data_IF_425280200070
#
_entry.id   IF_425280200070
#
_cell.length_a   1.000
_cell.length_b   1.000
_cell.length_c   1.000
_cell.angle_alpha   90.00
_cell.angle_beta   90.00
_cell.angle_gamma   90.00
#
_symmetry.space_group_name_H-M   'P 1'
#
loop_
_entity.id
_entity.type
_entity.pdbx_description
1 polymer ?
#
# COMPACT_ATOMS: atom_id res chain seq x y z
N UNK A 1 29.64 22.50 -10.22
CA UNK A 1 29.77 23.18 -8.61
C UNK A 1 28.45 22.24 -9.10
N UNK A 2 28.51 21.04 -7.53
CA UNK A 2 27.56 20.69 -7.21
C UNK A 2 26.32 21.36 -6.74
N UNK A 3 25.17 21.36 -7.20
CA UNK A 3 24.23 21.90 -6.52
C UNK A 3 23.72 21.67 -5.40
N UNK A 4 24.53 20.31 -4.95
CA UNK A 4 24.50 19.99 -3.29
C UNK A 4 25.43 21.01 -2.29
N UNK A 5 26.50 21.54 -2.97
CA UNK A 5 27.04 22.78 -1.96
C UNK A 5 26.20 23.80 -1.72
N UNK A 6 25.32 24.32 -2.44
CA UNK A 6 24.29 25.15 -2.43
C UNK A 6 22.75 24.83 -1.01
N UNK A 7 23.13 23.58 -0.88
CA UNK A 7 22.07 23.26 0.16
C UNK A 7 22.86 23.24 1.44
N UNK A 8 21.66 23.91 2.73
CA UNK A 8 22.43 23.81 4.13
C UNK A 8 21.85 23.01 4.98
N UNK A 9 22.29 22.43 5.67
CA UNK A 9 22.54 21.08 6.26
C UNK A 9 20.94 20.87 7.46
N UNK A 10 20.16 22.56 7.33
CA UNK A 10 18.89 22.41 7.58
C UNK A 10 18.07 21.93 7.18
N UNK A 11 18.31 22.40 5.23
CA UNK A 11 17.49 21.70 4.52
C UNK A 11 18.01 20.42 4.14
N UNK A 12 18.61 19.70 4.29
CA UNK A 12 18.87 18.65 4.21
C UNK A 12 18.55 17.69 4.81
N UNK A 13 18.52 17.36 6.80
CA UNK A 13 17.67 17.57 7.62
C UNK A 13 16.21 17.48 7.46
N UNK A 14 15.41 18.52 6.92
CA UNK A 14 13.79 18.55 6.10
C UNK A 14 13.80 17.51 5.17
N UNK A 15 14.72 17.45 4.59
CA UNK A 15 14.53 16.54 3.16
C UNK A 15 14.28 14.84 3.87
N UNK A 16 15.12 14.95 5.06
CA UNK A 16 15.51 13.55 5.40
C UNK A 16 14.23 13.23 6.45
N UNK A 17 13.74 14.17 7.21
CA UNK A 17 12.44 13.72 8.29
C UNK A 17 11.28 13.43 6.98
N UNK A 18 11.33 14.32 6.06
CA UNK A 18 10.31 14.24 5.15
C UNK A 18 10.60 12.77 4.44
N UNK A 19 10.96 12.30 3.82
CA UNK A 19 11.80 11.06 3.45
C UNK A 19 10.79 9.98 4.51
N UNK A 20 11.40 9.74 5.54
CA UNK A 20 11.29 8.96 6.60
C UNK A 20 9.73 8.85 6.70
N UNK A 21 9.19 10.06 7.10
CA UNK A 21 7.50 10.87 7.34
C UNK A 21 7.02 10.07 6.31
N UNK A 22 7.10 10.11 4.87
CA UNK A 22 6.24 9.95 3.96
C UNK A 22 6.64 8.05 3.39
N UNK A 23 7.91 7.54 4.07
CA UNK A 23 8.00 6.20 3.72
C UNK A 23 7.15 5.49 5.40
N UNK A 24 7.21 6.34 6.39
CA UNK A 24 6.34 5.85 7.70
C UNK A 24 5.05 5.58 7.40
N UNK A 25 4.16 7.05 6.55
CA UNK A 25 2.87 6.77 6.11
C UNK A 25 2.34 5.34 5.52
N UNK A 26 3.62 4.87 4.79
CA UNK A 26 3.27 3.18 3.95
C UNK A 26 3.42 2.37 4.80
N UNK A 27 1.79 2.34 5.12
CA UNK A 27 1.58 1.04 6.18
C UNK A 27 1.63 -0.11 5.32
N UNK A 28 2.78 -0.70 4.71
CA UNK A 28 3.22 -1.66 3.68
C UNK A 28 4.52 -2.53 4.65
N UNK A 29 4.15 -3.79 5.02
CA UNK A 29 5.18 -4.19 5.94
C UNK A 29 5.92 -5.19 4.14
N UNK A 30 7.42 -4.95 4.64
CA UNK A 30 8.15 -5.17 3.27
C UNK A 30 9.41 -5.66 3.85
N UNK A 31 10.16 -6.76 3.47
CA UNK A 31 11.42 -7.10 4.08
C UNK A 31 12.70 -5.58 3.91
N UNK A 32 11.91 -4.41 3.65
CA UNK A 32 13.45 -3.44 3.57
C UNK A 32 12.59 -2.31 4.62
N UNK A 33 12.82 -2.25 5.34
CA UNK A 33 12.00 -1.20 6.74
C UNK A 33 12.16 0.42 5.88
N UNK A 34 10.75 0.89 6.23
CA UNK A 34 10.62 2.36 5.94
C UNK A 34 11.62 3.24 5.84
N UNK A 35 12.76 2.93 6.52
CA UNK A 35 14.13 3.91 6.74
C UNK A 35 15.13 3.56 5.69
N UNK A 36 14.67 2.56 5.18
CA UNK A 36 15.51 1.81 3.79
C UNK A 36 15.44 2.26 2.54
N UNK A 37 13.89 2.33 2.59
CA UNK A 37 13.10 3.29 1.48
C UNK A 37 13.66 5.00 1.52
N UNK A 38 13.45 5.72 2.65
CA UNK A 38 13.87 7.09 2.58
C UNK A 38 15.29 7.40 2.68
N UNK A 39 15.73 5.88 3.10
CA UNK A 39 17.91 6.38 2.53
C UNK A 39 18.04 6.56 1.24
N UNK A 40 17.20 5.51 1.07
CA UNK A 40 17.43 5.15 -0.71
C UNK A 40 16.98 6.04 -1.71
N UNK A 41 15.96 6.65 -1.33
CA UNK A 41 15.38 8.18 -1.87
C UNK A 41 16.42 9.24 -1.90
N UNK A 42 16.95 9.57 -0.38
CA UNK A 42 17.92 10.34 -0.38
C UNK A 42 19.00 10.14 -0.85
N UNK A 43 19.71 8.78 -1.31
CA UNK A 43 20.44 9.10 -1.96
C UNK A 43 20.54 9.27 -3.36
N UNK A 44 19.27 8.64 -4.35
CA UNK A 44 19.09 8.93 -5.35
C UNK A 44 18.83 10.20 -5.68
N UNK A 45 18.58 10.96 -4.67
CA UNK A 45 18.00 12.32 -4.55
C UNK A 45 19.65 13.52 -4.81
N UNK A 46 20.82 12.55 -3.85
CA UNK A 46 21.95 13.12 -4.33
C UNK A 46 22.72 12.62 -5.46
N UNK A 47 22.23 11.51 -5.92
CA UNK A 47 22.67 11.29 -7.35
C UNK A 47 21.95 11.87 -8.59
N UNK A 48 21.40 12.72 -8.38
CA UNK A 48 20.62 13.93 -9.81
C UNK A 48 21.60 14.87 -10.22
N UNK A 49 22.08 15.08 -11.43
CA UNK A 49 22.67 16.20 -11.86
C UNK A 49 22.39 17.50 -11.59
N UNK A 50 20.84 17.63 -11.35
CA UNK A 50 20.36 19.20 -11.19
C UNK A 50 19.39 18.61 -10.10
N UNK A 51 19.50 19.74 -9.71
CA UNK A 51 18.42 20.35 -8.28
C UNK A 51 16.66 19.90 -8.74
N UNK A 52 15.96 19.11 -8.65
CA UNK A 52 14.81 19.06 -8.38
C UNK A 52 14.06 20.25 -8.30
N UNK A 53 12.74 20.67 -9.23
CA UNK A 53 12.54 21.93 -9.13
C UNK A 53 11.32 21.70 -7.51
N UNK A 54 11.07 20.93 -6.69
CA UNK A 54 9.95 20.33 -5.96
C UNK A 54 11.08 19.12 -5.06
N UNK A 55 11.81 19.44 -4.40
CA UNK A 55 12.49 18.02 -3.69
C UNK A 55 11.53 17.25 -2.76
N UNK A 56 10.25 17.76 -2.31
CA UNK A 56 9.55 16.89 -1.48
C UNK A 56 8.78 16.21 -2.70
N UNK A 57 8.22 16.99 -3.68
CA UNK A 57 6.83 16.03 -4.47
C UNK A 57 7.78 14.99 -5.62
N UNK A 58 9.46 14.82 -5.76
CA UNK A 58 10.58 14.34 -6.49
C UNK A 58 10.66 13.01 -5.22
N UNK A 59 10.55 12.90 -4.10
CA UNK A 59 10.55 12.16 -3.04
C UNK A 59 10.09 11.49 -2.50
N UNK A 60 8.68 12.10 -3.00
CA UNK A 60 7.20 11.29 -2.30
C UNK A 60 7.13 10.37 -3.99
N UNK A 61 7.71 10.81 -4.74
CA UNK A 61 7.36 9.76 -6.03
C UNK A 61 8.63 8.96 -5.82
N UNK A 62 9.44 9.15 -6.05
CA UNK A 62 10.72 8.46 -5.95
C UNK A 62 10.08 7.37 -4.91
N UNK A 63 9.81 7.50 -3.50
CA UNK A 63 9.44 6.81 -2.49
C UNK A 63 8.60 5.73 -3.01
N UNK A 64 7.33 6.15 -3.60
CA UNK A 64 6.08 4.98 -4.27
C UNK A 64 6.83 4.07 -5.43
N UNK A 65 7.83 5.19 -6.12
CA UNK A 65 8.23 4.01 -7.48
C UNK A 65 9.03 2.96 -6.55
N UNK A 66 10.23 3.02 -5.53
CA UNK A 66 10.73 1.84 -4.84
C UNK A 66 9.48 1.37 -4.41
N UNK A 67 8.80 1.17 -3.62
CA UNK A 67 7.70 0.10 -2.87
C UNK A 67 7.10 -0.57 -4.38
N UNK A 68 6.68 -0.05 -5.68
CA UNK A 68 6.46 -0.54 -6.79
C UNK A 68 7.12 -1.38 -7.29
N UNK A 69 8.41 -0.75 -7.25
CA UNK A 69 9.75 -1.92 -8.15
C UNK A 69 10.01 -2.99 -7.40
N UNK A 70 9.52 -3.20 -6.12
CA UNK A 70 10.02 -4.23 -4.96
C UNK A 70 8.80 -5.16 -5.63
N UNK A 71 7.70 -4.58 -5.50
CA UNK A 71 6.57 -5.52 -5.65
C UNK A 71 6.35 -6.28 -7.18
N UNK A 72 7.19 -5.50 -8.43
CA UNK A 72 7.83 -5.98 -9.63
C UNK A 72 8.39 -7.27 -9.36
N UNK A 73 9.59 -6.65 -8.67
CA UNK A 73 10.60 -8.06 -8.52
C UNK A 73 10.10 -8.63 -7.51
N UNK A 74 9.39 -8.69 -6.90
CA UNK A 74 8.48 -10.09 -6.06
C UNK A 74 7.62 -10.39 -6.61
N UNK A 75 6.51 -10.49 -7.72
CA UNK A 75 5.52 -10.76 -9.02
C UNK A 75 6.83 -11.31 -10.09
N UNK A 76 7.63 -11.39 -10.45
CA UNK A 76 9.08 -11.57 -11.62
C UNK A 76 9.81 -13.14 -10.42
N UNK A 77 9.56 -13.26 -9.25
CA UNK A 77 10.36 -14.18 -8.39
C UNK A 77 9.20 -15.25 -8.31
N UNK A 78 7.47 -15.50 -8.79
CA UNK A 78 6.59 -16.32 -8.43
C UNK A 78 5.45 -15.49 -7.60
N UNK A 79 5.45 -14.12 -7.53
CA UNK A 79 4.67 -13.35 -6.45
C UNK A 79 5.94 -13.50 -5.43
N UNK A 80 4.91 -12.77 -3.88
CA UNK A 80 5.91 -12.11 -2.95
C UNK A 80 6.11 -13.51 -1.77
N UNK A 81 7.71 -13.41 -2.03
CA UNK A 81 8.06 -14.17 -1.21
C UNK A 81 7.40 -13.68 0.24
N UNK A 82 6.30 -14.64 0.58
CA UNK A 82 5.12 -14.21 1.55
C UNK A 82 5.80 -14.52 3.03
N UNK A 83 7.04 -13.96 3.33
CA UNK A 83 8.10 -14.68 4.50
C UNK A 83 7.87 -14.39 6.06
N UNK A 84 6.74 -13.34 5.98
CA UNK A 84 6.64 -12.52 7.37
C UNK A 84 4.58 -12.91 7.81
N UNK A 85 4.24 -12.68 7.18
CA UNK A 85 2.73 -12.85 7.25
C UNK A 85 2.16 -13.71 6.53
N UNK A 86 1.22 -14.43 7.10
CA UNK A 86 0.47 -15.97 7.01
C UNK A 86 -0.24 -15.52 5.96
N UNK A 87 -1.17 -16.22 5.14
CA UNK A 87 -2.25 -15.83 4.29
C UNK A 87 -3.14 -15.47 5.18
N UNK A 88 -3.76 -15.92 6.50
CA UNK A 88 -4.38 -15.34 7.01
C UNK A 88 -4.45 -13.99 7.60
N UNK A 89 -3.40 -13.83 7.95
CA UNK A 89 -2.95 -12.37 8.28
C UNK A 89 -3.16 -11.36 7.27
N UNK A 90 -2.96 -11.42 6.02
CA UNK A 90 -3.39 -10.98 4.78
C UNK A 90 -4.79 -10.63 4.55
N UNK A 91 -5.51 -11.78 5.06
CA UNK A 91 -6.93 -11.62 4.75
C UNK A 91 -7.87 -10.93 6.02
N UNK A 92 -6.68 -10.65 6.80
CA UNK A 92 -7.64 -9.86 8.20
C UNK A 92 -6.75 -8.70 7.76
N UNK A 93 -5.97 -7.97 6.89
CA UNK A 93 -5.79 -6.58 6.37
C UNK A 93 -6.44 -6.37 5.71
N UNK A 94 -7.11 -6.97 4.54
CA UNK A 94 -7.96 -6.57 3.48
C UNK A 94 -9.37 -6.32 4.16
N UNK A 95 -10.07 -7.21 5.40
CA UNK A 95 -11.26 -6.86 5.51
C UNK A 95 -10.74 -5.13 6.59
N UNK A 96 -9.64 -5.65 7.05
CA UNK A 96 -9.53 -4.40 8.33
C UNK A 96 -9.50 -2.44 7.34
N UNK A 97 -9.01 -3.07 6.16
CA UNK A 97 -8.93 -1.70 5.07
C UNK A 97 -10.40 -1.86 4.60
N UNK A 98 -11.21 -2.83 4.80
CA UNK A 98 -12.38 -2.67 3.48
C UNK A 98 -13.94 -1.90 4.79
N UNK A 99 -13.63 -2.59 6.23
CA UNK A 99 -14.37 -2.47 7.33
C UNK A 99 -13.81 -0.91 7.98
N UNK A 100 -12.74 -0.81 8.20
CA UNK A 100 -12.40 0.50 8.36
C UNK A 100 -12.36 0.86 10.19
N UNK A 101 -12.24 -0.81 10.86
CA UNK A 101 -12.24 -0.43 12.33
C UNK A 101 -11.54 -2.26 12.95
N UNK A 102 -10.79 -1.95 13.54
CA UNK A 102 -9.97 -2.86 14.09
C UNK A 102 -10.97 -4.03 14.85
N UNK A 103 -12.18 -3.33 15.75
CA UNK A 103 -13.05 -4.43 16.31
C UNK A 103 -14.29 -5.54 15.42
N UNK A 104 -14.14 -4.99 14.12
CA UNK A 104 -14.98 -5.79 13.65
C UNK A 104 -13.89 -7.01 13.14
N UNK A 105 -12.79 -6.99 13.53
CA UNK A 105 -11.69 -8.15 12.95
C UNK A 105 -11.86 -9.52 14.68
N UNK A 106 -11.92 -9.13 15.38
CA UNK A 106 -12.01 -9.50 16.60
C UNK A 106 -13.25 -10.68 16.44
N UNK A 107 -14.59 -10.23 15.60
CA UNK A 107 -15.60 -11.25 15.18
C UNK A 107 -15.19 -12.31 14.08
N UNK A 108 -14.21 -11.88 13.09
CA UNK A 108 -14.22 -12.51 11.87
C UNK A 108 -13.38 -13.32 11.38
N UNK A 109 -12.69 -13.25 12.80
CA UNK A 109 -11.10 -14.29 12.17
C UNK A 109 -11.34 -15.17 11.81
N UNK A 110 -12.18 -16.23 12.16
CA UNK A 110 -12.46 -17.30 11.74
C UNK A 110 -13.27 -17.68 10.99
N UNK A 111 -13.75 -15.97 10.24
CA UNK A 111 -15.13 -16.79 8.95
C UNK A 111 -14.15 -15.32 7.78
N UNK A 112 -13.13 -14.84 7.73
CA UNK A 112 -12.32 -14.03 6.21
C UNK A 112 -12.71 -15.01 5.27
N UNK A 113 -12.08 -16.07 4.71
CA UNK A 113 -12.59 -16.93 3.71
C UNK A 113 -13.99 -16.78 3.14
N UNK A 114 -14.91 -16.55 4.41
CA UNK A 114 -16.27 -16.42 4.01
C UNK A 114 -16.89 -15.11 3.53
N UNK A 115 -16.11 -14.23 3.64
CA UNK A 115 -16.00 -12.94 3.77
C UNK A 115 -15.76 -12.26 2.57
N UNK A 116 -14.61 -13.03 1.87
CA UNK A 116 -13.77 -12.83 0.59
C UNK A 116 -14.16 -13.88 -0.32
N UNK A 117 -15.09 -15.13 -0.13
CA UNK A 117 -15.45 -15.85 -0.96
C UNK A 117 -16.68 -14.75 -2.08
N UNK A 118 -17.32 -13.97 -1.69
CA UNK A 118 -18.28 -12.43 -1.99
C UNK A 118 -17.66 -12.03 -3.07
N UNK A 119 -16.33 -11.74 -2.83
CA UNK A 119 -15.59 -11.38 -4.07
C UNK A 119 -15.16 -12.30 -5.34
N UNK A 120 -15.01 -11.67 -6.14
CA UNK A 120 -14.43 -12.30 -7.75
C UNK A 120 -12.75 -12.20 -7.50
N UNK A 121 -12.37 -12.86 -8.17
CA UNK A 121 -10.96 -12.80 -8.23
C UNK A 121 -10.26 -11.44 -8.67
N UNK A 122 -10.65 -10.92 -9.61
CA UNK A 122 -10.35 -9.67 -9.88
C UNK A 122 -10.23 -8.32 -8.87
N UNK A 123 -11.65 -8.86 -8.06
CA UNK A 123 -12.18 -8.26 -6.78
C UNK A 123 -11.03 -7.88 -5.84
N UNK A 124 -10.71 -9.05 -5.76
CA UNK A 124 -10.12 -9.34 -4.26
C UNK A 124 -8.49 -9.25 -4.94
N UNK A 125 -7.92 -8.76 -5.79
CA UNK A 125 -6.65 -8.15 -6.54
C UNK A 125 -7.16 -6.70 -6.44
N UNK A 126 -7.68 -6.34 -6.39
CA UNK A 126 -8.48 -4.81 -6.77
C UNK A 126 -8.09 -4.46 -5.08
N UNK A 127 -8.41 -4.99 -4.22
CA UNK A 127 -8.74 -5.01 -2.69
C UNK A 127 -7.48 -5.30 -2.03
N UNK A 128 -6.54 -6.21 -2.27
CA UNK A 128 -5.52 -6.55 -1.76
C UNK A 128 -4.55 -5.28 -2.13
N UNK A 129 -4.54 -4.46 -3.59
CA UNK A 129 -3.57 -3.39 -4.21
C UNK A 129 -3.67 -2.27 -3.42
N UNK A 130 -4.95 -2.23 -2.81
CA UNK A 130 -5.71 -1.24 -1.89
C UNK A 130 -5.45 -1.18 -0.60
N UNK A 131 -5.40 -2.50 -0.14
CA UNK A 131 -4.79 -2.65 1.39
C UNK A 131 -3.76 -2.56 1.48
N UNK A 132 -2.71 -3.05 0.62
CA UNK A 132 -1.21 -2.58 0.03
C UNK A 132 -0.79 -1.14 -0.12
N UNK A 133 -1.83 -0.31 0.06
CA UNK A 133 -1.54 1.06 0.12
C UNK A 133 -1.59 1.71 -1.35
N UNK A 134 -1.51 0.60 -2.58
CA UNK A 134 -1.94 1.27 -3.73
C UNK A 134 -2.77 2.45 -3.97
N UNK A 135 -2.40 3.68 -4.51
CA UNK A 135 -3.30 4.10 -5.05
C UNK A 135 -4.35 3.62 -6.52
N UNK A 136 -5.90 4.54 -6.61
CA UNK A 136 -6.69 3.98 -7.75
C UNK A 136 -5.64 3.91 -9.24
N UNK A 137 -4.28 5.07 -9.52
CA UNK A 137 -4.16 4.87 -10.54
C UNK A 137 -2.87 4.28 -10.57
N UNK A 138 -2.32 3.87 -9.65
CA UNK A 138 -1.33 2.40 -9.48
C UNK A 138 -1.80 1.08 -9.78
N UNK A 139 -3.09 1.18 -9.03
CA UNK A 139 -3.91 -0.07 -9.37
C UNK A 139 -4.38 -0.28 -11.12
N UNK A 140 -4.65 1.01 -11.73
CA UNK A 140 -5.19 0.71 -12.76
C UNK A 140 -4.54 0.30 -13.57
N UNK A 141 -3.12 1.00 -13.18
CA UNK A 141 -1.71 0.26 -14.24
C UNK A 141 -1.39 -0.70 -14.37
N UNK A 142 -1.86 -1.30 -12.94
CA UNK A 142 -0.70 -2.83 -12.63
C UNK A 142 -1.94 -3.40 -12.93
N UNK A 143 -3.42 -3.53 -13.00
CA UNK A 143 -4.16 -4.47 -13.46
C UNK A 143 -4.44 -4.45 -15.00
N UNK A 144 -4.17 -3.30 -15.69
CA UNK A 144 -4.43 -2.82 -17.17
C UNK A 144 -5.76 -2.58 -17.39
N UNK A 145 -6.50 -1.81 -16.09
CA UNK A 145 -7.60 -0.76 -16.48
C UNK A 145 -7.60 0.29 -17.24
N UNK A 146 -8.31 1.08 -18.11
CA UNK A 146 -8.08 2.13 -18.69
C UNK A 146 -7.83 3.28 -18.23
N UNK A 147 -8.50 3.29 -16.86
CA UNK A 147 -8.38 4.73 -15.94
C UNK A 147 -8.55 4.25 -14.65
N UNK A 148 -8.19 5.56 -13.57
CA UNK A 148 -8.32 5.01 -12.08
C UNK A 148 -9.51 5.77 -11.64
N UNK A 149 -10.66 5.99 -12.55
CA UNK A 149 -11.87 6.09 -12.37
C UNK A 149 -12.37 4.61 -12.27
N UNK A 150 -11.82 3.77 -13.27
CA UNK A 150 -12.64 2.40 -13.19
C UNK A 150 -12.46 1.74 -11.79
N UNK A 151 -11.16 2.14 -11.41
CA UNK A 151 -10.55 1.18 -10.15
C UNK A 151 -11.70 1.98 -8.78
N UNK A 152 -11.15 3.21 -9.08
CA UNK A 152 -12.31 4.06 -7.56
C UNK A 152 -13.91 3.45 -7.58
N UNK A 153 -14.17 3.46 -8.84
CA UNK A 153 -15.70 2.79 -8.64
C UNK A 153 -15.90 1.42 -8.26
N UNK A 154 -14.97 0.68 -8.75
CA UNK A 154 -14.95 -0.93 -8.54
C UNK A 154 -14.38 -0.75 -7.12
N UNK A 155 -13.32 -0.09 -6.36
CA UNK A 155 -13.12 -0.43 -4.93
C UNK A 155 -14.00 0.14 -3.90
N UNK A 156 -15.19 1.34 -4.05
CA UNK A 156 -16.29 1.49 -3.51
C UNK A 156 -16.99 0.59 -3.46
N UNK A 157 -17.39 -0.37 -4.67
CA UNK A 157 -18.65 -1.78 -4.62
C UNK A 157 -17.87 -2.58 -3.84
N UNK A 158 -16.81 -2.83 -4.16
CA UNK A 158 -15.84 -4.23 -3.31
C UNK A 158 -15.92 -3.76 -1.91
N UNK A 159 -15.80 -2.53 -1.44
CA UNK A 159 -15.90 -2.06 0.28
C UNK A 159 -17.31 -2.46 0.43
N UNK A 160 -18.22 -1.44 -0.23
CA UNK A 160 -19.86 -1.93 0.03
C UNK A 160 -19.90 -3.62 0.03
N UNK A 161 -19.80 -4.39 -0.55
CA UNK A 161 -19.84 -5.78 -0.68
C UNK A 161 -19.44 -6.36 0.61
N UNK A 162 -18.51 -6.30 1.17
CA UNK A 162 -17.47 -6.68 2.18
C UNK A 162 -18.22 -6.14 3.10
N UNK A 163 -18.67 -5.04 3.51
CA UNK A 163 -18.95 -4.54 4.31
C UNK A 163 -20.74 -4.95 5.24
N UNK A 164 -21.03 -5.47 4.00
CA UNK A 164 -22.47 -6.13 4.20
C UNK A 164 -22.55 -7.40 4.29
N UNK A 165 -21.11 -8.34 3.98
CA UNK A 165 -21.19 -9.77 4.21
C UNK A 165 -20.68 -9.43 5.79
N UNK A 166 -19.97 -8.92 6.33
CA UNK A 166 -19.62 -8.90 7.73
C UNK A 166 -20.69 -8.08 8.26
N UNK A 167 -21.70 -7.18 7.85
CA UNK A 167 -22.51 -6.65 9.03
C UNK A 167 -23.77 -8.40 8.81
N UNK A 168 -24.09 -8.88 7.72
CA UNK A 168 -24.78 -10.20 7.98
C UNK A 168 -23.74 -11.83 8.87
N UNK A 169 -22.70 -11.39 9.24
CA UNK A 169 -22.28 -12.32 9.97
C UNK A 169 -22.53 -12.09 11.34
N UNK A 170 -22.39 -10.78 11.78
CA UNK A 170 -22.45 -9.84 12.80
C UNK A 170 -24.09 -10.35 13.24
N UNK A 171 -25.00 -10.03 12.90
CA UNK A 171 -26.61 -10.45 12.96
C UNK A 171 -26.54 -11.68 13.21
N UNK A 172 -25.69 -12.90 12.88
CA UNK A 172 -26.39 -14.51 12.91
C UNK A 172 -26.03 -15.00 14.52
N UNK A 173 -27.35 -15.30 15.11
CA UNK A 173 -27.42 -15.68 16.54
C UNK A 173 -26.68 -17.28 16.77
N UNK A 174 -26.25 -17.52 16.01
CA UNK A 174 -25.74 -19.03 15.88
C UNK A 174 -24.39 -19.30 15.65
N UNK A 175 -23.11 -17.91 15.80
CA UNK A 175 -21.85 -17.76 15.79
C UNK A 175 -21.67 -17.92 17.44
N UNK A 176 -21.19 -19.18 18.16
CA UNK A 176 -20.67 -19.04 19.16
C UNK A 176 -20.25 -20.20 18.94
#
# INVERSE_FOLDING_TARGET
MNWQDEVTTEQWNEWQEFARKVSQQKKINTTLGAEDYAASAIEKLIAQPKKPENVEAWLRKTINNQYIDRFRKIQMRGGASMRELTDEQWEEEMISFAVGSPSALVYIRESVDEVLAVLTEKEREILILSAAGFNNHQIANYLFYKNNKIVATRLAQIIEKVQKSVAKMGTNPNSK
#
